data_IF_509427136388
#
_entry.id   IF_509427136388
#
_cell.length_a   1.000
_cell.length_b   1.000
_cell.length_c   1.000
_cell.angle_alpha   90.00
_cell.angle_beta   90.00
_cell.angle_gamma   90.00
#
_symmetry.space_group_name_H-M   'P 1'
#
loop_
_entity.id
_entity.type
_entity.pdbx_description
1 polymer ?
#
# COMPACT_ATOMS: atom_id res chain seq x y z
N UNK A 1 31.62 5.04 1.31
CA UNK A 1 30.84 4.16 2.66
C UNK A 1 29.64 4.96 2.34
N UNK A 2 28.38 4.65 2.52
CA UNK A 2 28.10 2.74 2.40
C UNK A 2 26.44 2.54 1.63
N UNK A 3 26.86 1.89 0.44
CA UNK A 3 25.42 1.54 -0.23
C UNK A 3 24.62 1.09 0.45
N UNK A 4 24.91 0.86 1.59
CA UNK A 4 24.00 -0.26 2.28
C UNK A 4 22.43 0.44 2.53
N UNK A 5 22.58 1.70 3.18
CA UNK A 5 21.28 2.25 3.62
C UNK A 5 20.12 2.32 2.43
N UNK A 6 20.51 3.20 1.22
CA UNK A 6 19.55 3.14 0.46
C UNK A 6 18.83 1.72 0.14
N UNK A 7 19.18 0.72 0.04
CA UNK A 7 18.79 -0.36 0.21
C UNK A 7 18.07 -0.56 1.03
N UNK A 8 17.92 -0.78 2.53
CA UNK A 8 17.34 -0.89 3.22
C UNK A 8 16.02 -0.34 2.92
N UNK A 9 15.82 1.07 2.69
CA UNK A 9 14.38 1.90 3.15
C UNK A 9 13.29 1.28 2.03
N UNK A 10 14.12 0.92 0.55
CA UNK A 10 13.30 0.50 -0.78
C UNK A 10 13.03 -1.39 -0.39
N UNK A 11 13.73 -2.18 0.42
CA UNK A 11 12.88 -3.30 0.56
C UNK A 11 12.51 -3.39 1.60
N UNK A 12 11.99 -2.54 2.57
CA UNK A 12 10.84 -2.36 3.54
C UNK A 12 9.64 -2.08 2.23
N UNK A 13 9.63 -1.06 1.50
CA UNK A 13 8.21 -0.77 0.26
C UNK A 13 7.95 -2.29 -0.72
N UNK A 14 8.36 -2.83 -0.75
CA UNK A 14 8.32 -3.71 -1.52
C UNK A 14 8.55 -5.28 -1.13
N UNK A 15 9.37 -5.54 -0.11
CA UNK A 15 9.22 -6.84 0.55
C UNK A 15 8.51 -7.00 2.30
N UNK A 16 7.56 -6.15 2.36
CA UNK A 16 7.07 -5.69 3.69
C UNK A 16 5.61 -7.30 4.14
N UNK A 17 5.41 -7.85 3.12
CA UNK A 17 4.98 -9.25 3.44
C UNK A 17 5.55 -10.15 3.96
N UNK A 18 6.80 -10.17 4.17
CA UNK A 18 7.48 -11.89 4.60
C UNK A 18 8.56 -10.89 5.71
N UNK A 19 8.39 -10.83 6.97
CA UNK A 19 9.69 -11.10 7.76
C UNK A 19 9.64 -9.81 8.72
N UNK A 20 8.33 -9.74 9.36
CA UNK A 20 8.65 -9.20 10.92
C UNK A 20 9.67 -9.66 12.06
N UNK A 21 10.63 -8.21 12.55
CA UNK A 21 11.01 -8.26 13.90
C UNK A 21 12.33 -8.68 13.53
N UNK A 22 13.51 -8.33 13.00
CA UNK A 22 14.63 -8.13 14.25
C UNK A 22 15.37 -6.49 14.28
N UNK A 23 14.38 -5.54 14.89
CA UNK A 23 14.80 -4.27 15.36
C UNK A 23 15.40 -4.39 16.63
N UNK A 24 17.23 -3.71 16.63
CA UNK A 24 17.81 -3.81 17.69
C UNK A 24 16.97 -2.50 18.38
N UNK A 25 16.07 -2.73 19.10
CA UNK A 25 16.01 -1.71 20.37
C UNK A 25 17.30 -1.81 21.28
N UNK A 26 17.86 -0.41 21.35
CA UNK A 26 18.44 -0.24 22.78
C UNK A 26 17.88 -0.11 23.94
N UNK A 27 18.38 -1.78 25.06
CA UNK A 27 17.13 -1.31 25.88
C UNK A 27 17.41 -0.46 27.03
N UNK A 28 16.45 -0.24 27.50
CA UNK A 28 16.15 0.84 28.55
C UNK A 28 15.46 -0.34 29.00
N UNK A 29 16.08 0.12 30.62
CA UNK A 29 15.25 -0.96 31.33
C UNK A 29 13.73 -1.51 31.90
N UNK A 30 13.02 -2.67 31.72
CA UNK A 30 12.01 -2.17 32.32
C UNK A 30 11.02 -2.18 33.63
N UNK A 31 11.00 -1.55 33.69
CA UNK A 31 9.56 -1.35 34.53
C UNK A 31 8.11 -2.21 34.98
N UNK A 32 8.67 -3.21 36.05
CA UNK A 32 7.71 -4.04 36.06
C UNK A 32 6.19 -3.61 36.55
N UNK A 33 5.29 -3.52 35.46
CA UNK A 33 3.82 -3.36 35.61
C UNK A 33 3.02 -4.44 35.53
N UNK A 34 3.36 -5.00 36.46
CA UNK A 34 1.78 -6.09 37.66
C UNK A 34 0.97 -5.90 37.22
N UNK A 35 0.62 -6.25 36.67
CA UNK A 35 -1.55 -5.95 36.48
C UNK A 35 -2.15 -7.25 37.03
N UNK A 36 -2.46 -7.24 38.03
CA UNK A 36 -2.83 -9.26 38.26
C UNK A 36 -4.54 -8.68 37.95
N UNK A 37 -4.97 -9.72 36.65
CA UNK A 37 -6.31 -10.05 36.79
C UNK A 37 -6.10 -11.53 36.26
N UNK A 38 -6.79 -11.72 37.75
CA UNK A 38 -7.89 -13.19 39.01
C UNK A 38 -9.08 -12.49 38.56
N UNK A 39 -9.71 -13.08 37.31
CA UNK A 39 -10.85 -13.41 37.60
C UNK A 39 -11.49 -14.64 37.86
N UNK A 40 -12.24 -14.93 39.16
CA UNK A 40 -12.45 -16.54 39.16
C UNK A 40 -13.97 -17.04 38.48
N UNK A 41 -13.29 -17.77 38.11
CA UNK A 41 -14.96 -18.41 37.32
C UNK A 41 -15.34 -19.53 37.91
N UNK A 42 -16.06 -19.37 38.99
CA UNK A 42 -16.22 -20.72 39.58
C UNK A 42 -17.17 -21.18 39.12
N UNK A 43 -17.34 -22.40 38.55
CA UNK A 43 -18.18 -23.09 38.00
C UNK A 43 -19.23 -24.09 39.18
N UNK A 44 -20.07 -24.23 40.12
CA UNK A 44 -20.20 -25.07 40.44
C UNK A 44 -20.64 -26.77 40.09
N UNK A 45 -19.90 -27.38 40.60
CA UNK A 45 -20.15 -28.88 40.16
C UNK A 45 -21.18 -29.16 40.88
N UNK A 46 -22.16 -29.39 41.44
CA UNK A 46 -22.80 -31.02 42.07
C UNK A 46 -23.75 -30.77 41.34
N UNK A 47 -24.17 -32.48 40.82
CA UNK A 47 -25.26 -33.06 41.11
C UNK A 47 -25.30 -34.51 40.30
N UNK A 48 -24.92 -35.42 41.09
CA UNK A 48 -25.48 -36.73 40.17
C UNK A 48 -26.61 -36.57 39.31
N UNK A 49 -26.44 -37.55 38.16
CA UNK A 49 -27.25 -37.67 37.27
C UNK A 49 -27.58 -39.21 37.23
N UNK A 50 -28.22 -39.83 37.87
CA UNK A 50 -28.23 -41.03 37.94
C UNK A 50 -29.88 -41.33 36.73
N UNK A 51 -29.06 -42.33 35.42
CA UNK A 51 -30.07 -42.85 34.72
C UNK A 51 -31.03 -42.16 33.74
N UNK A 52 -30.86 -41.57 32.65
CA UNK A 52 -31.78 -41.04 31.53
C UNK A 52 -31.27 -41.62 30.05
N UNK A 53 -31.39 -42.90 29.28
CA UNK A 53 -30.57 -43.19 28.03
C UNK A 53 -31.70 -42.30 27.10
N UNK A 54 -31.45 -40.64 27.08
CA UNK A 54 -32.09 -39.96 26.31
C UNK A 54 -31.35 -40.33 24.50
N UNK A 55 -31.63 -40.53 23.75
CA UNK A 55 -31.66 -40.18 22.66
C UNK A 55 -31.30 -38.84 21.84
N UNK A 56 -30.50 -39.01 21.07
CA UNK A 56 -30.46 -37.15 20.89
C UNK A 56 -31.81 -37.01 19.97
N UNK A 57 -32.61 -36.66 20.15
CA UNK A 57 -34.00 -35.88 19.31
C UNK A 57 -32.81 -34.46 18.55
N UNK A 58 -32.84 -34.61 17.29
CA UNK A 58 -32.59 -33.48 16.52
C UNK A 58 -33.16 -32.13 17.26
N UNK A 59 -32.58 -31.18 18.18
CA UNK A 59 -33.58 -30.32 18.34
C UNK A 59 -33.23 -29.20 16.95
N UNK A 60 -34.71 -29.14 16.36
CA UNK A 60 -34.68 -28.45 15.69
C UNK A 60 -34.34 -26.90 15.78
N UNK A 61 -33.58 -26.20 15.35
CA UNK A 61 -33.63 -25.03 15.35
C UNK A 61 -34.60 -23.91 15.28
N UNK A 62 -35.22 -23.03 16.13
CA UNK A 62 -36.14 -22.08 16.05
C UNK A 62 -35.97 -21.81 14.69
N UNK A 63 -37.04 -21.83 13.61
CA UNK A 63 -36.79 -20.98 12.59
C UNK A 63 -36.43 -19.82 12.36
N UNK A 64 -36.75 -18.94 13.07
CA UNK A 64 -36.46 -17.42 13.63
C UNK A 64 -35.08 -17.23 13.91
N UNK A 65 -34.26 -18.40 14.58
CA UNK A 65 -32.81 -18.72 14.75
C UNK A 65 -32.00 -19.10 13.62
N UNK A 66 -32.99 -19.84 12.51
CA UNK A 66 -32.32 -20.45 11.41
C UNK A 66 -32.29 -19.02 9.92
N UNK A 67 -33.21 -18.02 10.32
CA UNK A 67 -33.12 -16.66 9.87
C UNK A 67 -32.27 -16.09 9.83
N UNK A 68 -31.88 -15.67 11.03
CA UNK A 68 -30.63 -14.89 11.37
C UNK A 68 -29.18 -15.55 11.08
N UNK A 69 -28.97 -16.78 10.60
CA UNK A 69 -27.79 -17.13 10.70
C UNK A 69 -28.13 -17.83 8.91
N UNK A 70 -28.20 -16.86 8.10
CA UNK A 70 -28.40 -17.27 6.91
C UNK A 70 -26.50 -17.51 6.43
N UNK A 71 -26.23 -18.36 6.46
CA UNK A 71 -24.70 -19.37 6.15
C UNK A 71 -24.99 -19.52 4.46
N UNK A 72 -25.36 -18.61 4.01
CA UNK A 72 -25.36 -18.31 2.13
C UNK A 72 -23.92 -17.96 2.37
N UNK A 73 -23.11 -18.44 1.74
CA UNK A 73 -21.91 -17.62 1.58
C UNK A 73 -21.74 -16.86 0.50
N UNK A 74 -21.54 -15.32 0.43
CA UNK A 74 -22.17 -14.70 -0.84
C UNK A 74 -21.48 -14.85 -2.15
N UNK A 75 -22.02 -14.97 -3.69
CA UNK A 75 -22.10 -15.54 -4.68
C UNK A 75 -20.62 -15.43 -5.11
N UNK A 76 -20.07 -15.95 -5.58
CA UNK A 76 -18.65 -15.97 -6.21
C UNK A 76 -18.59 -14.99 -6.95
N UNK A 77 -17.28 -14.39 -7.10
CA UNK A 77 -17.46 -13.21 -8.22
C UNK A 77 -16.70 -13.55 -9.39
N UNK A 78 -17.25 -13.41 -10.68
CA UNK A 78 -16.49 -13.59 -12.26
C UNK A 78 -16.07 -12.35 -12.82
N UNK A 79 -14.92 -12.73 -13.04
CA UNK A 79 -14.07 -11.94 -13.82
C UNK A 79 -14.51 -11.56 -15.22
N UNK A 80 -15.08 -9.99 -15.75
CA UNK A 80 -15.66 -9.94 -16.58
C UNK A 80 -14.65 -9.37 -17.44
N UNK A 81 -13.61 -8.69 -17.20
CA UNK A 81 -12.59 -7.81 -18.18
C UNK A 81 -11.62 -8.64 -18.56
N UNK A 82 -10.63 -7.87 -19.61
CA UNK A 82 -9.40 -8.53 -19.99
C UNK A 82 -8.24 -9.05 -19.29
N UNK A 83 -8.17 -10.39 -19.45
CA UNK A 83 -6.92 -11.02 -18.57
C UNK A 83 -6.14 -10.04 -18.59
N UNK A 84 -4.92 -10.10 -17.62
CA UNK A 84 -3.61 -9.77 -18.28
C UNK A 84 -2.63 -10.22 -18.34
N UNK A 85 -2.11 -9.71 -19.63
CA UNK A 85 -1.16 -10.19 -21.01
C UNK A 85 -0.27 -9.82 -20.97
N UNK A 86 0.47 -10.56 -21.80
CA UNK A 86 1.85 -10.17 -22.48
C UNK A 86 2.79 -8.78 -22.74
N UNK A 87 1.70 -7.66 -22.61
CA UNK A 87 2.18 -6.23 -22.76
C UNK A 87 1.96 -5.58 -21.41
N UNK A 88 0.35 -6.34 -20.43
CA UNK A 88 0.57 -5.51 -19.73
C UNK A 88 1.88 -6.09 -18.07
N UNK A 89 2.58 -7.46 -18.95
CA UNK A 89 3.56 -7.65 -17.99
C UNK A 89 4.41 -7.06 -18.58
N UNK A 90 4.85 -6.85 -19.85
CA UNK A 90 6.08 -5.97 -19.56
C UNK A 90 5.88 -4.39 -19.67
N UNK A 91 4.97 -3.66 -19.31
CA UNK A 91 4.42 -2.29 -18.73
C UNK A 91 4.68 -2.44 -17.31
N UNK A 92 4.31 -3.34 -16.17
CA UNK A 92 4.56 -3.69 -15.21
C UNK A 92 6.02 -3.99 -14.74
N UNK A 93 6.37 -4.86 -15.45
CA UNK A 93 8.10 -5.48 -15.70
C UNK A 93 9.09 -4.11 -15.81
N UNK A 94 8.57 -3.09 -16.90
CA UNK A 94 9.87 -1.74 -16.86
C UNK A 94 9.35 -0.93 -16.31
N UNK A 95 8.14 -0.55 -15.84
CA UNK A 95 7.83 0.61 -14.78
C UNK A 95 8.48 -0.15 -13.49
N UNK A 96 8.43 -1.29 -12.78
CA UNK A 96 9.01 -1.69 -11.75
C UNK A 96 10.61 -1.39 -12.08
N UNK A 97 11.62 -1.68 -13.58
CA UNK A 97 12.82 -1.84 -13.24
C UNK A 97 13.18 -0.15 -13.37
N UNK A 98 12.46 0.59 -14.08
CA UNK A 98 12.58 2.09 -14.07
C UNK A 98 12.58 2.77 -12.70
N UNK A 99 11.30 2.18 -11.89
CA UNK A 99 10.95 2.67 -10.40
C UNK A 99 12.62 1.97 -9.22
N UNK A 100 13.21 0.83 -9.45
CA UNK A 100 14.02 0.86 -9.02
C UNK A 100 15.36 1.08 -9.10
N UNK A 101 15.32 1.44 -10.54
CA UNK A 101 16.64 1.95 -11.09
C UNK A 101 16.70 3.55 -10.55
N UNK A 102 15.53 3.85 -10.60
CA UNK A 102 15.65 5.46 -9.82
C UNK A 102 15.81 5.42 -8.59
N UNK A 103 15.29 4.77 -7.85
CA UNK A 103 15.41 4.13 -6.23
C UNK A 103 17.22 4.44 -5.48
N UNK A 104 17.28 3.40 -6.53
CA UNK A 104 19.36 3.54 -6.51
C UNK A 104 20.31 4.70 -6.86
N UNK A 105 19.66 5.18 -8.11
CA UNK A 105 20.58 6.24 -8.36
C UNK A 105 20.02 7.84 -7.94
N UNK A 106 21.06 8.29 -7.23
CA UNK A 106 20.45 9.66 -5.96
C UNK A 106 20.44 10.71 -7.65
N UNK A 107 19.17 11.55 -7.11
CA UNK A 107 18.90 12.83 -7.70
C UNK A 107 20.49 13.41 -7.75
N UNK A 108 20.58 14.29 -9.26
CA UNK A 108 21.87 15.69 -8.98
C UNK A 108 21.97 16.40 -7.99
N UNK A 109 22.85 16.65 -7.42
CA UNK A 109 23.42 17.29 -6.28
C UNK A 109 22.98 18.85 -6.41
N UNK A 110 22.61 19.37 -7.58
CA UNK A 110 22.26 20.61 -7.62
C UNK A 110 20.45 20.39 -7.89
N UNK A 111 20.04 21.38 -7.18
CA UNK A 111 18.60 21.99 -7.38
C UNK A 111 17.78 22.25 -8.67
N UNK A 112 17.17 21.79 -9.21
CA UNK A 112 16.35 22.65 -10.24
C UNK A 112 15.44 23.72 -10.31
N UNK A 113 14.87 22.94 -8.87
CA UNK A 113 13.86 24.06 -8.03
C UNK A 113 14.33 24.22 -6.71
N UNK A 114 14.81 25.41 -6.70
CA UNK A 114 14.81 25.56 -4.97
C UNK A 114 13.68 26.35 -4.10
N UNK A 115 13.85 25.87 -3.45
CA UNK A 115 12.64 26.08 -2.10
C UNK A 115 11.30 26.06 -2.73
N UNK A 116 10.48 26.41 -1.88
CA UNK A 116 8.80 26.52 -2.14
C UNK A 116 8.31 27.47 -2.45
N UNK A 117 7.57 27.09 -3.88
CA UNK A 117 6.46 27.74 -5.19
C UNK A 117 5.22 27.99 -4.62
N UNK A 118 4.46 29.05 -5.09
CA UNK A 118 3.47 29.48 -5.23
C UNK A 118 2.64 29.72 -3.11
N UNK A 119 2.30 28.54 -2.66
CA UNK A 119 1.96 28.85 -1.75
C UNK A 119 2.45 27.80 -0.41
N UNK A 120 3.28 27.71 -1.06
CA UNK A 120 4.17 26.27 -0.52
C UNK A 120 4.51 26.66 1.06
N UNK A 121 4.85 27.50 1.00
CA UNK A 121 5.88 28.25 2.20
C UNK A 121 4.82 29.03 3.19
N UNK A 122 3.87 29.32 2.83
CA UNK A 122 2.94 29.13 3.59
C UNK A 122 1.89 28.42 4.43
N UNK A 123 1.92 27.22 3.22
CA UNK A 123 1.30 26.10 3.91
C UNK A 123 2.43 25.33 4.88
N UNK A 124 3.86 25.55 4.63
CA UNK A 124 4.54 25.04 5.11
C UNK A 124 4.92 25.72 6.50
N UNK A 125 4.57 26.85 6.69
CA UNK A 125 4.68 27.60 8.06
C UNK A 125 3.25 27.74 8.61
N UNK A 126 2.30 27.37 8.16
CA UNK A 126 1.09 26.85 9.07
C UNK A 126 1.07 25.82 9.68
N UNK A 127 1.56 24.36 9.02
CA UNK A 127 1.75 23.03 9.26
C UNK A 127 2.18 22.71 9.82
N UNK A 128 3.55 22.65 9.71
CA UNK A 128 4.77 22.12 10.13
C UNK A 128 4.71 21.99 11.67
N UNK A 129 5.02 20.76 12.23
CA UNK A 129 5.53 20.18 13.14
C UNK A 129 6.64 21.17 13.80
N UNK A 130 6.06 21.90 15.31
CA UNK A 130 7.12 22.37 16.52
C UNK A 130 7.71 21.45 16.81
N UNK A 131 9.90 21.53 16.51
CA UNK A 131 10.49 21.15 16.86
C UNK A 131 10.72 19.30 16.34
N UNK A 132 11.96 18.85 16.12
CA UNK A 132 12.41 18.11 14.87
C UNK A 132 11.72 16.61 15.71
N UNK A 133 11.87 16.59 16.84
CA UNK A 133 11.04 15.10 17.32
C UNK A 133 9.60 14.95 16.99
N UNK A 134 9.00 16.00 16.73
CA UNK A 134 7.51 16.06 16.55
C UNK A 134 7.49 16.29 15.23
N UNK A 135 8.50 16.59 13.94
CA UNK A 135 8.12 16.24 12.45
C UNK A 135 8.48 14.51 11.89
N UNK A 136 9.41 13.71 13.31
CA UNK A 136 10.22 12.76 13.09
C UNK A 136 8.89 11.81 13.07
N UNK A 137 7.82 12.24 14.27
CA UNK A 137 7.01 11.08 14.34
C UNK A 137 6.01 10.68 13.54
N UNK A 138 5.51 12.61 12.29
CA UNK A 138 4.64 12.10 12.34
C UNK A 138 5.19 11.30 10.30
N UNK A 139 6.79 11.88 10.25
CA UNK A 139 7.13 11.10 8.90
C UNK A 139 6.88 9.85 9.05
N UNK A 140 7.87 9.07 10.41
CA UNK A 140 7.10 7.09 10.87
C UNK A 140 5.94 7.01 10.22
N UNK A 141 4.87 8.10 10.87
CA UNK A 141 3.27 7.58 10.87
C UNK A 141 3.21 8.07 9.41
N UNK A 142 3.64 8.38 8.58
CA UNK A 142 3.31 8.21 6.96
C UNK A 142 3.85 7.03 6.21
N UNK A 143 4.67 6.84 7.10
CA UNK A 143 5.68 5.55 6.55
C UNK A 143 4.76 4.23 6.85
N UNK A 144 3.87 4.21 8.10
CA UNK A 144 3.06 3.18 8.14
C UNK A 144 1.66 3.10 7.44
N UNK A 145 1.48 4.87 7.22
CA UNK A 145 0.21 5.37 5.96
C UNK A 145 0.78 4.37 4.62
N UNK A 146 1.47 4.60 4.37
CA UNK A 146 2.32 4.93 2.69
C UNK A 146 2.02 2.69 2.71
N UNK A 147 2.66 2.03 3.94
CA UNK A 147 2.21 1.08 4.00
C UNK A 147 1.23 0.72 3.69
N UNK A 148 0.13 0.92 4.49
CA UNK A 148 -0.79 0.32 4.44
C UNK A 148 -1.74 0.99 3.40
N UNK A 149 -1.56 1.43 2.75
CA UNK A 149 -2.18 1.70 1.34
C UNK A 149 -1.67 1.28 0.09
N UNK A 150 -0.51 0.77 -0.02
CA UNK A 150 0.23 -0.05 -0.62
C UNK A 150 -0.04 -1.64 -0.77
N UNK A 151 -0.66 -2.10 0.81
CA UNK A 151 -0.53 -3.13 1.00
C UNK A 151 -2.04 -3.47 0.89
N UNK A 152 -3.02 -2.83 0.75
CA UNK A 152 -4.72 -2.72 0.94
C UNK A 152 -4.98 -3.39 -0.45
N UNK A 153 -4.96 -2.76 -1.25
CA UNK A 153 -5.41 -3.75 -2.71
C UNK A 153 -4.91 -5.28 -2.52
N UNK A 154 -3.50 -5.36 -2.56
CA UNK A 154 -2.86 -6.58 -2.67
C UNK A 154 -3.88 -7.43 -1.12
N UNK A 155 -3.78 -7.02 -0.27
CA UNK A 155 -3.76 -8.21 0.81
C UNK A 155 -5.16 -8.30 1.12
N UNK A 156 -5.69 -6.93 1.31
CA UNK A 156 -7.36 -6.60 1.97
C UNK A 156 -8.28 -6.69 0.60
N UNK A 157 -8.63 -6.54 -0.70
CA UNK A 157 -9.03 -6.29 -1.58
C UNK A 157 -9.15 -8.32 -2.41
N UNK A 158 -7.71 -7.89 -2.60
CA UNK A 158 -7.29 -9.37 -3.56
C UNK A 158 -7.47 -10.53 -2.92
N UNK A 159 -6.31 -10.72 -1.99
CA UNK A 159 -6.61 -12.03 -0.92
C UNK A 159 -7.61 -12.23 0.16
N UNK A 160 -8.06 -11.63 0.29
CA UNK A 160 -9.08 -11.30 1.65
C UNK A 160 -10.53 -10.99 1.31
N UNK A 161 -11.17 -10.19 0.52
CA UNK A 161 -12.11 -10.06 -0.31
C UNK A 161 -12.62 -11.13 -0.97
N UNK A 162 -11.53 -10.86 -2.27
CA UNK A 162 -12.13 -11.32 -3.27
C UNK A 162 -11.59 -13.23 -3.42
N UNK A 163 -10.56 -13.66 -2.92
CA UNK A 163 -10.15 -14.75 -2.72
C UNK A 163 -10.71 -15.49 -1.95
N UNK A 164 -10.65 -15.27 -0.26
CA UNK A 164 -10.89 -15.66 0.81
C UNK A 164 -12.86 -16.00 0.98
N UNK A 165 -13.00 -14.34 1.28
CA UNK A 165 -13.96 -14.23 0.92
C UNK A 165 -15.33 -14.47 0.33
N UNK A 166 -15.47 -14.13 -0.98
CA UNK A 166 -15.91 -14.57 -2.07
C UNK A 166 -15.70 -15.57 -2.89
N UNK A 167 -14.64 -16.50 -2.38
CA UNK A 167 -14.30 -17.34 -3.21
C UNK A 167 -13.81 -17.33 -4.71
N UNK A 168 -13.29 -16.53 -4.75
CA UNK A 168 -12.99 -15.85 -6.59
C UNK A 168 -11.62 -15.91 -6.59
N UNK A 169 -10.78 -17.30 -6.69
CA UNK A 169 -9.17 -16.87 -7.10
C UNK A 169 -8.74 -16.01 -8.36
N UNK A 170 -9.75 -16.35 -9.44
CA UNK A 170 -9.70 -15.17 -10.75
C UNK A 170 -9.79 -13.98 -10.70
N UNK A 171 -10.51 -13.63 -10.13
CA UNK A 171 -10.76 -12.42 -9.71
C UNK A 171 -9.57 -11.60 -8.84
N UNK A 172 -9.10 -12.42 -7.97
CA UNK A 172 -8.26 -11.80 -6.77
C UNK A 172 -6.92 -11.65 -7.82
N UNK A 173 -6.75 -13.10 -8.59
CA UNK A 173 -5.31 -12.72 -9.73
C UNK A 173 -5.16 -11.81 -10.64
N UNK A 174 -6.18 -11.56 -11.29
CA UNK A 174 -6.36 -10.59 -12.09
C UNK A 174 -6.00 -9.10 -11.33
N UNK A 175 -6.80 -8.63 -10.10
CA UNK A 175 -6.96 -7.10 -9.45
C UNK A 175 -5.55 -7.39 -8.95
N UNK A 176 -4.80 -7.79 -8.64
CA UNK A 176 -3.63 -7.90 -7.75
C UNK A 176 -2.53 -7.64 -8.95
N UNK A 177 -2.55 -8.40 -9.96
CA UNK A 177 -1.93 -8.03 -11.00
C UNK A 177 -1.66 -6.68 -11.37
N UNK A 178 -3.07 -6.24 -12.03
CA UNK A 178 -3.52 -4.83 -12.08
C UNK A 178 -2.78 -3.40 -11.16
N UNK A 179 -3.06 -4.27 -9.80
CA UNK A 179 -2.49 -3.30 -8.83
C UNK A 179 -0.78 -3.15 -8.75
N UNK A 180 -0.59 -4.65 -9.41
CA UNK A 180 1.07 -4.39 -9.30
C UNK A 180 1.88 -3.56 -10.45
N UNK A 181 1.25 -3.54 -11.70
CA UNK A 181 1.11 -2.63 -12.85
C UNK A 181 0.95 -1.25 -12.80
N UNK A 182 -0.14 -0.96 -12.02
CA UNK A 182 -0.50 0.21 -11.13
C UNK A 182 0.24 1.41 -10.27
N UNK A 183 1.33 0.20 -9.57
CA UNK A 183 1.89 0.84 -8.76
C UNK A 183 3.16 0.92 -9.64
N UNK A 184 4.02 0.02 -10.61
CA UNK A 184 4.95 0.09 -11.52
C UNK A 184 5.05 1.72 -12.15
N UNK A 185 3.81 1.75 -12.79
CA UNK A 185 3.67 3.16 -13.54
C UNK A 185 3.68 4.22 -12.83
N UNK A 186 3.30 4.06 -11.63
CA UNK A 186 2.96 5.15 -10.65
C UNK A 186 4.36 5.70 -10.50
N UNK A 187 5.24 4.54 -9.23
CA UNK A 187 6.74 4.26 -9.30
C UNK A 187 7.35 4.41 -9.99
N UNK A 188 7.64 4.73 -11.36
CA UNK A 188 8.24 4.86 -12.35
C UNK A 188 7.98 6.71 -12.76
N UNK A 189 6.60 6.79 -13.07
CA UNK A 189 6.37 8.36 -13.24
C UNK A 189 7.23 9.43 -12.16
N UNK A 190 6.87 8.79 -10.42
CA UNK A 190 7.37 9.27 -9.49
C UNK A 190 9.11 9.26 -9.70
N UNK A 191 9.70 8.37 -9.77
CA UNK A 191 11.21 8.27 -9.77
C UNK A 191 11.97 9.30 -10.96
N UNK A 192 11.60 8.96 -12.06
CA UNK A 192 11.93 9.46 -12.96
C UNK A 192 12.07 10.88 -12.99
N UNK A 193 10.59 11.81 -12.69
CA UNK A 193 10.07 12.85 -12.25
C UNK A 193 11.41 13.49 -11.11
N UNK A 194 11.74 13.03 -10.18
CA UNK A 194 12.27 12.92 -8.90
C UNK A 194 13.58 12.85 -9.09
N UNK A 195 14.20 12.37 -10.35
CA UNK A 195 15.56 11.94 -10.25
C UNK A 195 15.76 13.32 -11.50
N UNK A 196 15.18 13.98 -11.96
CA UNK A 196 15.46 15.07 -13.24
C UNK A 196 14.89 16.16 -12.54
N UNK A 197 14.38 16.44 -11.38
CA UNK A 197 13.74 17.95 -10.83
C UNK A 197 14.51 18.41 -10.07
N UNK A 198 14.85 17.07 -9.08
CA UNK A 198 16.25 17.19 -8.36
C UNK A 198 15.72 18.12 -6.95
N UNK A 199 14.02 18.75 -6.27
CA UNK A 199 13.77 19.77 -5.65
C UNK A 199 14.21 19.59 -4.58
N UNK A 200 14.85 20.45 -3.81
CA UNK A 200 15.38 20.79 -2.28
C UNK A 200 13.90 20.05 -0.88
N UNK A 201 14.17 19.42 -0.33
CA UNK A 201 13.11 19.23 0.73
C UNK A 201 13.01 20.65 1.43
N UNK A 202 11.91 20.62 2.16
CA UNK A 202 11.43 22.12 3.04
C UNK A 202 12.64 22.20 4.28
N UNK A 203 12.96 21.04 5.21
CA UNK A 203 13.84 20.90 5.84
C UNK A 203 14.98 21.48 5.27
N UNK A 204 15.73 21.62 4.30
CA UNK A 204 16.98 22.37 3.75
C UNK A 204 17.31 23.30 4.18
N UNK A 205 15.88 23.91 4.29
CA UNK A 205 15.86 25.63 4.91
C UNK A 205 16.49 25.74 6.28
N UNK A 206 16.72 24.69 6.98
CA UNK A 206 16.82 24.66 8.46
C UNK A 206 17.91 24.47 8.42
N UNK A 207 18.68 23.20 7.34
CA UNK A 207 20.00 23.38 7.49
C UNK A 207 21.18 24.02 7.90
N UNK A 208 21.83 24.06 8.75
CA UNK A 208 23.10 24.63 9.77
C UNK A 208 22.64 25.44 10.73
N UNK A 209 21.37 24.90 10.88
CA UNK A 209 20.39 25.53 12.44
C UNK A 209 20.92 24.89 13.21
N UNK A 210 21.06 25.53 14.78
CA UNK A 210 21.05 24.85 16.00
C UNK A 210 20.09 23.28 15.99
N UNK A 211 19.07 23.35 15.87
CA UNK A 211 18.24 22.21 15.42
C UNK A 211 18.53 21.25 14.55
N UNK A 212 19.24 21.64 13.47
CA UNK A 212 19.47 20.94 12.12
C UNK A 212 20.86 21.19 12.17
N UNK A 213 21.79 20.23 12.59
CA UNK A 213 23.40 20.79 12.26
C UNK A 213 23.49 20.23 10.87
N UNK A 214 24.51 20.95 9.48
CA UNK A 214 24.78 20.83 8.73
C UNK A 214 25.29 19.69 8.19
N UNK A 215 25.70 19.10 9.40
CA UNK A 215 26.29 17.83 9.29
C UNK A 215 25.44 16.64 9.46
N UNK A 216 24.17 17.02 9.75
CA UNK A 216 22.90 15.90 10.25
C UNK A 216 22.84 15.28 8.87
N UNK A 217 22.35 13.78 8.85
CA UNK A 217 21.77 13.19 8.34
C UNK A 217 21.16 13.64 7.09
N UNK A 218 19.78 14.37 7.38
CA UNK A 218 18.64 14.65 6.66
C UNK A 218 19.72 16.19 5.45
N UNK A 219 20.35 16.58 5.91
CA UNK A 219 21.70 17.61 5.12
C UNK A 219 22.38 17.12 3.98
N UNK A 220 22.78 16.04 4.44
CA UNK A 220 23.63 15.42 3.95
C UNK A 220 23.56 14.07 2.87
N UNK A 221 22.26 13.46 3.24
CA UNK A 221 21.53 12.16 2.83
C UNK A 221 21.47 12.37 1.31
N UNK A 222 21.28 12.06 0.40
CA UNK A 222 20.59 11.89 -0.81
C UNK A 222 19.20 11.73 -0.84
N UNK A 223 18.52 11.93 0.15
CA UNK A 223 16.94 12.15 0.30
C UNK A 223 16.96 13.65 0.73
N UNK A 224 17.68 15.03 0.43
CA UNK A 224 17.75 15.99 0.59
C UNK A 224 16.94 16.62 -1.00
N UNK A 225 17.42 15.82 -1.80
CA UNK A 225 17.00 16.82 -3.15
C UNK A 225 15.20 15.64 -3.74
N UNK A 226 15.13 14.81 -3.25
CA UNK A 226 14.09 14.16 -3.56
C UNK A 226 12.38 14.63 -2.76
N UNK A 227 12.51 15.68 -2.89
CA UNK A 227 10.66 16.55 -2.71
C UNK A 227 9.74 16.56 -3.61
N UNK A 228 10.53 16.57 -5.03
CA UNK A 228 9.20 17.13 -6.56
C UNK A 228 9.08 15.34 -7.06
N UNK A 229 7.87 14.86 -7.11
CA UNK A 229 6.83 14.99 -6.16
C UNK A 229 6.64 14.14 -5.41
N UNK A 230 6.00 14.22 -4.17
CA UNK A 230 5.79 13.23 -3.16
C UNK A 230 5.85 11.90 -3.65
N UNK A 231 6.89 10.80 -3.46
CA UNK A 231 6.09 9.64 -3.82
C UNK A 231 5.13 8.55 -2.61
N UNK A 232 5.43 9.08 -1.29
CA UNK A 232 4.26 8.53 -0.40
C UNK A 232 2.97 9.17 -0.69
N UNK A 233 2.64 10.32 -0.63
CA UNK A 233 1.47 10.53 -1.96
C UNK A 233 0.44 10.15 -2.70
N UNK A 234 1.54 9.73 -4.08
CA UNK A 234 1.53 9.46 -5.00
C UNK A 234 0.88 7.83 -5.09
N UNK A 235 1.81 7.25 -4.14
CA UNK A 235 1.43 5.15 -3.60
C UNK A 235 0.39 5.53 -2.85
N UNK A 236 0.24 6.46 -1.72
CA UNK A 236 -0.95 6.25 -1.33
C UNK A 236 -2.55 6.98 -1.57
N UNK A 237 -2.30 7.53 -2.97
CA UNK A 237 -3.18 7.67 -3.27
C UNK A 237 -3.40 7.04 -4.70
N UNK A 238 -2.60 5.89 -5.00
CA UNK A 238 -2.97 4.67 -6.22
C UNK A 238 -3.57 3.96 -5.70
N UNK A 239 -2.93 3.54 -4.09
CA UNK A 239 -3.85 2.62 -3.27
C UNK A 239 -5.08 2.75 -3.30
N UNK A 240 -5.50 4.22 -3.04
CA UNK A 240 -6.81 4.89 -2.36
C UNK A 240 -7.79 4.71 -3.97
N UNK A 241 -7.21 5.33 -5.23
CA UNK A 241 -7.92 4.87 -6.27
C UNK A 241 -8.29 3.62 -6.80
N UNK A 242 -7.38 2.21 -6.46
CA UNK A 242 -7.17 1.09 -7.04
C UNK A 242 -7.99 0.61 -6.10
N UNK A 243 -8.73 0.98 -4.37
CA UNK A 243 -9.73 0.34 -3.73
C UNK A 243 -10.98 0.54 -4.48
N UNK A 244 -10.79 2.06 -4.88
CA UNK A 244 -12.54 2.38 -5.64
C UNK A 244 -13.13 1.43 -6.48
N UNK A 245 -11.91 1.86 -7.38
CA UNK A 245 -11.96 0.97 -8.78
C UNK A 245 -12.26 -0.16 -8.74
N UNK A 246 -11.67 -1.39 -7.86
CA UNK A 246 -11.90 -2.89 -7.10
C UNK A 246 -13.56 -2.90 -6.48
N UNK A 247 -13.54 -2.38 -5.72
CA UNK A 247 -14.73 -2.32 -5.27
C UNK A 247 -16.28 -1.75 -6.28
N UNK A 248 -15.49 -0.82 -7.00
CA UNK A 248 -17.32 -0.48 -7.66
C UNK A 248 -17.24 -1.01 -8.96
N UNK A 249 -16.26 -1.88 -9.22
CA UNK A 249 -16.31 -2.62 -10.71
C UNK A 249 -16.67 -3.65 -10.35
N UNK A 250 -16.36 -4.48 -9.43
CA UNK A 250 -16.51 -6.50 -8.92
C UNK A 250 -17.28 -6.45 -7.87
N UNK A 251 -17.50 -5.48 -6.89
CA UNK A 251 -18.90 -5.38 -5.79
C UNK A 251 -18.19 -6.51 -4.77
N UNK A 252 -16.92 -6.32 -4.22
CA UNK A 252 -16.09 -7.10 -3.64
C UNK A 252 -16.79 -7.62 -2.41
N UNK A 253 -17.55 -6.50 -1.64
CA UNK A 253 -17.99 -6.40 -0.22
C UNK A 253 -19.48 -6.30 0.02
N UNK A 254 -20.19 -5.73 -1.32
CA UNK A 254 -21.51 -5.35 -1.39
C UNK A 254 -21.82 -3.62 -0.46
N UNK A 255 -22.83 -2.90 -1.35
CA UNK A 255 -22.89 -1.73 -0.61
C UNK A 255 -23.66 -1.85 1.11
N UNK A 256 -23.46 -0.79 2.00
CA UNK A 256 -22.31 0.09 1.83
C UNK A 256 -20.84 0.07 2.06
N UNK A 257 -20.31 -1.00 1.78
CA UNK A 257 -18.82 -1.74 2.77
C UNK A 257 -18.08 -0.77 1.27
N UNK A 258 -18.61 -1.27 -0.11
CA UNK A 258 -17.68 -0.57 -1.11
C UNK A 258 -17.33 0.48 -1.12
N UNK A 259 -18.75 1.49 -0.96
CA UNK A 259 -18.38 3.09 -0.70
C UNK A 259 -17.85 3.59 0.36
N UNK A 260 -17.59 2.81 1.63
CA UNK A 260 -16.75 2.63 2.70
C UNK A 260 -15.63 2.65 2.62
N UNK A 261 -15.21 1.31 2.11
CA UNK A 261 -14.02 1.27 1.80
C UNK A 261 -13.28 2.31 0.96
N UNK A 262 -13.79 2.65 -0.13
CA UNK A 262 -13.63 3.95 -1.14
C UNK A 262 -13.26 5.18 -0.27
N UNK A 263 -14.38 5.40 0.43
CA UNK A 263 -13.68 6.97 1.63
C UNK A 263 -12.70 6.63 2.10
N UNK A 264 -12.78 5.34 3.03
CA UNK A 264 -11.79 5.61 4.09
C UNK A 264 -10.22 4.85 3.47
N UNK A 265 -10.23 4.67 2.43
CA UNK A 265 -9.30 4.34 1.88
C UNK A 265 -8.37 6.24 1.13
N UNK A 266 -9.10 6.96 0.57
CA UNK A 266 -9.11 8.65 0.62
C UNK A 266 -8.82 9.15 1.81
N UNK A 267 -9.02 8.71 2.86
CA UNK A 267 -8.84 9.28 4.33
C UNK A 267 -7.82 9.29 4.41
N UNK A 268 -7.12 8.05 4.44
CA UNK A 268 -5.80 7.50 5.03
C UNK A 268 -4.96 8.01 4.16
N UNK A 269 -5.60 7.71 2.77
CA UNK A 269 -4.26 8.47 1.45
C UNK A 269 -4.09 10.20 2.09
N UNK A 270 -5.21 10.77 2.01
CA UNK A 270 -5.04 12.46 2.51
C UNK A 270 -4.15 12.92 3.67
N UNK A 271 -4.46 11.98 4.61
CA UNK A 271 -4.01 12.07 6.04
C UNK A 271 -2.39 11.60 5.89
N UNK A 272 -2.08 10.54 5.73
CA UNK A 272 -0.48 9.95 4.97
C UNK A 272 0.20 10.90 4.43
N UNK A 273 -0.82 11.77 3.46
CA UNK A 273 0.25 13.18 2.61
C UNK A 273 -0.18 13.85 3.46
N UNK A 274 -0.39 14.55 3.89
CA UNK A 274 -0.63 15.88 5.35
C UNK A 274 0.68 15.33 6.36
N UNK A 275 0.99 14.10 6.63
CA UNK A 275 1.94 13.80 7.48
C UNK A 275 3.10 14.58 6.85
N UNK A 276 3.46 14.13 5.56
CA UNK A 276 4.31 14.33 4.89
C UNK A 276 4.98 15.90 4.79
N UNK A 277 4.00 16.85 4.83
CA UNK A 277 3.90 18.71 5.05
C UNK A 277 4.11 18.82 6.50
N UNK A 278 3.90 18.16 7.28
CA UNK A 278 3.94 18.14 8.86
C UNK A 278 5.22 18.15 9.38
N UNK A 279 5.38 16.50 8.62
CA UNK A 279 7.02 16.04 9.08
C UNK A 279 8.40 17.19 7.86
N UNK A 280 7.81 18.08 7.27
CA UNK A 280 8.93 18.65 6.84
C UNK A 280 9.63 17.86 5.52
N UNK A 281 8.71 17.06 5.09
CA UNK A 281 9.43 16.46 4.31
C UNK A 281 8.91 16.43 2.44
N UNK A 282 7.99 17.32 2.52
CA UNK A 282 7.48 18.15 1.16
C UNK A 282 6.47 18.97 1.48
N UNK A 283 6.70 19.86 0.01
CA UNK A 283 5.91 21.13 -0.07
C UNK A 283 4.34 20.55 -0.56
N UNK A 284 3.57 21.32 -0.15
CA UNK A 284 2.26 20.84 -0.57
C UNK A 284 2.15 21.27 -2.00
N UNK A 285 3.01 21.48 -2.73
CA UNK A 285 2.97 21.10 -4.27
C UNK A 285 3.13 20.13 -4.79
N UNK A 286 3.95 19.21 -4.08
CA UNK A 286 4.63 18.19 -4.07
C UNK A 286 3.50 17.12 -3.66
N UNK A 287 2.66 17.22 -2.90
CA UNK A 287 1.94 16.46 -2.29
C UNK A 287 0.32 16.38 -3.12
N UNK A 288 -0.08 17.46 -3.17
CA UNK A 288 -0.94 17.74 -4.55
C UNK A 288 -0.40 17.49 -5.60
N UNK A 289 0.50 16.79 -6.78
CA UNK A 289 0.73 16.53 -7.67
C UNK A 289 1.01 15.49 -7.51
N UNK A 290 1.68 15.04 -6.30
CA UNK A 290 1.47 13.15 -5.98
C UNK A 290 0.21 12.75 -5.93
N UNK A 291 -0.64 13.24 -5.49
CA UNK A 291 -2.16 13.13 -5.01
C UNK A 291 -3.01 12.80 -6.33
N UNK A 292 -2.84 13.69 -7.25
CA UNK A 292 -2.96 13.78 -8.85
C UNK A 292 -2.43 12.59 -9.63
N UNK A 293 -1.40 12.33 -9.79
CA UNK A 293 -0.84 11.68 -10.57
C UNK A 293 -1.52 10.43 -10.25
N UNK A 294 -1.07 10.35 -8.91
CA UNK A 294 -1.47 8.86 -8.05
C UNK A 294 -2.77 8.59 -8.30
N UNK A 295 -4.14 9.15 -8.32
CA UNK A 295 -5.40 9.48 -8.05
C UNK A 295 -5.62 8.39 -9.98
N UNK A 296 -4.72 9.31 -10.64
CA UNK A 296 -4.73 9.13 -12.50
C UNK A 296 -4.48 8.02 -12.71
N UNK A 297 -3.40 7.65 -12.23
CA UNK A 297 -2.97 5.97 -12.30
C UNK A 297 -3.90 4.92 -12.01
N UNK A 298 -4.03 5.14 -10.85
CA UNK A 298 -4.99 4.04 -9.81
C UNK A 298 -6.05 3.79 -10.51
N UNK A 299 -6.26 4.67 -11.04
CA UNK A 299 -8.33 4.79 -12.01
C UNK A 299 -7.52 4.17 -13.02
N UNK A 300 -7.08 5.02 -13.71
CA UNK A 300 -6.51 4.96 -15.47
C UNK A 300 -6.22 3.66 -15.94
N UNK A 301 -5.38 3.01 -15.16
CA UNK A 301 -5.08 1.40 -15.11
C UNK A 301 -5.99 0.52 -15.04
N UNK A 302 -6.84 0.41 -14.10
CA UNK A 302 -8.48 -0.41 -14.01
C UNK A 302 -8.99 -0.37 -15.01
N UNK A 303 -9.18 0.82 -15.09
CA UNK A 303 -10.41 1.14 -16.03
C UNK A 303 -9.78 0.63 -17.62
N UNK A 304 -8.63 1.04 -17.72
CA UNK A 304 -7.94 0.38 -19.57
C UNK A 304 -8.65 -1.01 -19.29
N UNK A 305 -8.39 -2.19 -18.50
CA UNK A 305 -9.04 -3.30 -18.20
C UNK A 305 -9.94 -3.96 -18.59
N UNK A 306 -10.78 -2.58 -17.38
CA UNK A 306 -12.62 -3.34 -17.45
C UNK A 306 -12.91 -2.72 -18.22
N UNK A 307 -12.67 -1.37 -19.42
CA UNK A 307 -13.30 -0.95 -20.20
C UNK A 307 -12.54 -2.05 -21.79
N UNK A 308 -11.56 -2.49 -21.78
CA UNK A 308 -11.73 -3.54 -22.39
C UNK A 308 -12.99 -4.93 -22.80
N UNK A 309 -13.65 -4.98 -21.88
CA UNK A 309 -14.65 -6.09 -21.42
C UNK A 309 -15.65 -5.97 -22.55
N UNK A 310 -15.36 -5.68 -23.36
CA UNK A 310 -16.41 -5.87 -24.53
C UNK A 310 -15.55 -6.04 -26.23
N UNK A 311 -14.37 -6.14 -25.95
CA UNK A 311 -13.88 -6.36 -27.41
C UNK A 311 -14.12 -7.86 -27.56
N UNK A 312 -14.40 -8.98 -28.83
CA UNK A 312 -14.09 -10.16 -28.82
C UNK A 312 -12.32 -10.40 -28.58
N UNK A 313 -12.04 -11.56 -27.86
CA UNK A 313 -10.36 -11.67 -27.60
C UNK A 313 -10.18 -11.98 -28.69
N UNK A 314 -9.41 -11.44 -29.57
CA UNK A 314 -8.79 -11.34 -30.20
C UNK A 314 -7.66 -12.34 -29.81
N UNK A 315 -7.32 -13.69 -30.66
CA UNK A 315 -6.25 -14.76 -29.56
C UNK A 315 -4.91 -14.04 -29.93
N UNK A 316 -4.61 -12.94 -29.05
CA UNK A 316 -3.16 -13.07 -29.25
C UNK A 316 -2.04 -14.00 -28.53
N UNK A 317 -2.26 -15.26 -28.96
CA UNK A 317 -1.22 -16.11 -28.47
C UNK A 317 -0.02 -16.42 -28.32
N UNK A 318 0.84 -15.19 -27.79
CA UNK A 318 2.35 -15.46 -27.49
C UNK A 318 2.02 -15.96 -26.21
N UNK A 319 2.07 -16.74 -25.66
CA UNK A 319 2.18 -17.68 -24.43
C UNK A 319 3.68 -17.24 -24.24
N UNK A 320 4.14 -16.81 -23.33
CA UNK A 320 5.96 -17.51 -22.94
C UNK A 320 6.04 -17.65 -21.76
N UNK A 321 6.07 -19.07 -21.74
CA UNK A 321 6.83 -20.25 -20.89
C UNK A 321 8.42 -20.71 -20.48
N UNK A 322 8.32 -19.81 -19.20
CA UNK A 322 9.83 -20.53 -18.90
C UNK A 322 9.93 -22.18 -18.36
N UNK A 323 10.84 -22.45 -19.21
CA UNK A 323 11.05 -23.97 -19.11
C UNK A 323 12.42 -24.55 -18.41
N UNK A 324 12.50 -25.09 -18.16
CA UNK A 324 13.61 -25.54 -17.52
C UNK A 324 14.78 -26.41 -18.69
N UNK A 325 15.74 -26.17 -18.80
CA UNK A 325 16.99 -25.91 -19.68
C UNK A 325 18.14 -26.52 -19.28
N UNK A 326 18.71 -27.60 -19.22
CA UNK A 326 20.11 -27.85 -19.56
C UNK A 326 21.03 -27.07 -19.01
N UNK A 327 21.22 -26.35 -18.32
CA UNK A 327 22.01 -25.40 -17.81
C UNK A 327 21.13 -23.97 -17.74
N UNK A 328 20.52 -23.97 -17.42
CA UNK A 328 19.58 -22.68 -17.39
C UNK A 328 18.01 -22.51 -17.61
N UNK A 329 17.27 -21.53 -17.75
CA UNK A 329 16.15 -21.66 -17.76
C UNK A 329 16.31 -21.11 -19.47
N UNK A 330 15.05 -21.67 -19.78
CA UNK A 330 14.93 -21.58 -21.37
C UNK A 330 13.41 -20.56 -21.57
N UNK A 331 12.96 -19.92 -22.27
CA UNK A 331 11.94 -19.21 -22.83
C UNK A 331 11.07 -19.75 -23.70
N UNK A 332 10.07 -20.64 -24.29
CA UNK A 332 9.10 -21.07 -24.91
C UNK A 332 8.25 -20.15 -25.58
N UNK A 333 8.15 -19.41 -25.92
CA UNK A 333 6.60 -18.47 -26.65
C UNK A 333 6.15 -19.39 -27.57
N UNK A 334 4.34 -19.61 -27.57
CA UNK A 334 3.60 -20.19 -28.20
C UNK A 334 2.92 -19.28 -29.09
N UNK A 335 2.67 -19.11 -30.24
CA UNK A 335 1.66 -18.03 -31.19
C UNK A 335 0.42 -18.56 -31.52
#
# INVERSE_FOLDING_TARGET
MSSASAIRSFAATLGGCALLLAGRARAADPVPVTVPVTVPVTVPVTAPVTGMTATPSKQQLDPALATLVSTDAPPALVWHASRFGAADWVVALAGGAITLTAAIIPPAKHHSLGGGILFDNSVRNALRAHGLANRYIFRDASDVGVSLMVSWPLIADSLTAAWWYRGSRDVAEQTALIDLEAFAISGAIQGVTNSLVSRERPYGQDCGSAQLPADATDCTGSGHYRSFFSGHATNSFTGAALICAHHFENDLLGSPWDALSCAGGYAVAATTATFRIVGDMHYASDVLTGALVGTLVGYGVPLLHYRRRNEPATPSTLQLHLVPAVGGLGVLGVF
#
